data_IF_007831595155
#
_entry.id   IF_007831595155
#
_cell.length_a   1.000
_cell.length_b   1.000
_cell.length_c   1.000
_cell.angle_alpha   90.00
_cell.angle_beta   90.00
_cell.angle_gamma   90.00
#
_symmetry.space_group_name_H-M   'P 1'
#
loop_
_entity.id
_entity.type
_entity.pdbx_description
1 polymer ?
#
# COMPACT_ATOMS: atom_id res chain seq x y z
N UNK A 1 -20.19 -1.12 -0.84
CA UNK A 1 -18.97 -0.44 0.34
C UNK A 1 -18.23 -1.50 0.46
N UNK A 2 -17.23 -1.72 -0.10
CA UNK A 2 -15.99 -2.62 0.64
C UNK A 2 -15.39 -2.04 1.42
N UNK A 3 -15.09 -2.35 2.48
CA UNK A 3 -14.74 -1.90 3.72
C UNK A 3 -12.85 -1.76 3.49
N UNK A 4 -12.26 -1.18 3.55
CA UNK A 4 -10.54 -0.91 3.31
C UNK A 4 -10.01 -1.06 4.47
N UNK A 5 -9.35 -2.31 4.69
CA UNK A 5 -8.63 -2.30 5.89
C UNK A 5 -7.48 -1.14 6.08
N UNK A 6 -6.97 -0.91 4.83
CA UNK A 6 -6.18 0.36 5.23
C UNK A 6 -6.24 1.57 5.09
N UNK A 7 -7.38 2.01 5.08
CA UNK A 7 -8.16 2.92 5.99
C UNK A 7 -8.42 3.34 7.81
N UNK A 8 -8.94 1.95 8.08
CA UNK A 8 -8.28 1.83 9.58
C UNK A 8 -6.82 1.98 10.54
N UNK A 9 -5.84 1.10 9.55
CA UNK A 9 -4.34 1.53 9.44
C UNK A 9 -3.92 2.64 9.59
N UNK A 10 -4.24 3.41 8.66
CA UNK A 10 -3.91 5.32 8.59
C UNK A 10 -4.46 5.47 9.87
N UNK A 11 -5.34 5.67 10.25
CA UNK A 11 -6.69 6.33 11.28
C UNK A 11 -5.75 5.72 12.21
N UNK A 12 -5.32 4.44 12.66
CA UNK A 12 -4.73 3.87 13.85
C UNK A 12 -3.54 4.45 14.04
N UNK A 13 -2.48 4.67 12.54
CA UNK A 13 -1.04 5.17 12.39
C UNK A 13 -1.24 6.69 12.98
N UNK A 14 -1.91 7.63 12.65
CA UNK A 14 -2.42 8.43 12.97
C UNK A 14 -2.41 8.93 14.72
N UNK A 15 -3.41 8.12 15.09
CA UNK A 15 -3.03 7.96 16.31
C UNK A 15 -2.23 7.63 17.75
N UNK A 16 -1.73 6.58 16.77
CA UNK A 16 -0.04 5.81 17.42
C UNK A 16 0.82 7.50 17.55
N UNK A 17 0.77 8.29 16.16
CA UNK A 17 1.84 9.57 16.04
C UNK A 17 1.22 10.44 17.14
N UNK A 18 0.47 10.78 17.14
CA UNK A 18 -0.29 11.94 18.33
C UNK A 18 0.04 11.39 19.74
N UNK A 19 0.10 9.97 20.32
CA UNK A 19 0.40 9.27 21.33
C UNK A 19 1.94 9.45 21.69
N UNK A 20 2.87 8.70 20.61
CA UNK A 20 4.21 9.21 20.68
C UNK A 20 4.85 10.15 20.74
N UNK A 21 4.53 11.19 19.96
CA UNK A 21 5.40 12.73 19.39
C UNK A 21 4.43 13.43 19.80
N UNK A 22 2.81 13.30 20.29
CA UNK A 22 1.80 14.81 20.65
C UNK A 22 1.86 15.44 19.16
N UNK A 23 2.25 15.01 17.78
CA UNK A 23 1.85 15.94 16.57
C UNK A 23 0.54 15.23 16.03
N UNK A 24 -0.16 16.11 15.80
CA UNK A 24 -1.50 15.01 15.03
C UNK A 24 -1.67 15.30 13.89
N UNK A 25 -1.88 14.60 13.12
CA UNK A 25 -1.62 14.14 11.82
C UNK A 25 -2.90 14.08 11.44
N UNK A 26 -3.87 14.15 10.35
CA UNK A 26 -4.86 13.45 9.42
C UNK A 26 -4.45 12.96 8.34
N UNK A 27 -5.54 11.87 8.18
CA UNK A 27 -4.81 10.99 6.94
C UNK A 27 -5.18 11.91 6.12
N UNK A 28 -5.96 12.51 5.66
CA UNK A 28 -6.08 13.50 4.74
C UNK A 28 -5.45 14.34 4.62
N UNK A 29 -4.10 14.86 5.58
CA UNK A 29 -3.24 15.69 5.51
C UNK A 29 -1.78 15.39 4.86
N UNK A 30 -1.70 14.21 5.31
CA UNK A 30 -0.93 13.58 4.60
C UNK A 30 -0.04 13.67 3.26
N UNK A 31 0.99 14.43 2.64
CA UNK A 31 1.26 14.49 1.36
C UNK A 31 1.82 13.23 0.48
N UNK A 32 1.16 13.45 -0.85
CA UNK A 32 1.44 12.75 -1.73
C UNK A 32 2.71 12.74 -2.60
N UNK A 33 3.46 13.94 -2.36
CA UNK A 33 4.53 14.10 -2.97
C UNK A 33 5.78 14.20 -1.52
N UNK A 34 6.48 12.75 -1.49
CA UNK A 34 7.40 13.14 -0.38
C UNK A 34 8.72 12.23 -0.84
N UNK A 35 9.52 13.00 -0.75
CA UNK A 35 10.86 12.53 -1.20
C UNK A 35 11.91 11.59 -0.70
N UNK A 36 10.93 11.03 1.29
CA UNK A 36 11.43 9.88 1.76
C UNK A 36 10.40 8.79 1.63
N UNK A 37 9.02 8.90 1.00
CA UNK A 37 8.53 7.87 0.71
C UNK A 37 8.39 7.22 -0.64
N UNK A 38 9.01 8.07 -1.76
CA UNK A 38 9.43 7.60 -2.76
C UNK A 38 10.80 6.94 -2.47
N UNK A 39 11.96 7.25 -1.23
CA UNK A 39 12.91 6.37 -1.26
C UNK A 39 13.02 5.23 -0.60
N UNK A 40 11.45 5.33 0.18
CA UNK A 40 11.37 3.69 0.81
C UNK A 40 10.90 3.16 -0.64
N UNK A 41 10.31 3.63 -1.70
CA UNK A 41 9.79 2.45 -2.56
C UNK A 41 10.72 1.95 -3.72
N UNK A 42 11.78 3.06 -3.91
CA UNK A 42 13.52 2.63 -4.25
C UNK A 42 14.27 1.81 -3.72
N UNK A 43 13.93 1.63 -2.14
CA UNK A 43 15.01 0.69 -0.71
C UNK A 43 15.83 1.37 -0.90
N UNK A 44 16.09 2.68 -0.56
CA UNK A 44 16.97 3.52 0.00
C UNK A 44 17.26 3.78 1.51
N UNK A 45 16.19 3.35 2.01
CA UNK A 45 16.20 4.19 3.62
C UNK A 45 16.32 2.79 4.41
N UNK A 46 16.96 3.50 5.14
CA UNK A 46 17.68 2.18 6.36
C UNK A 46 16.91 3.01 7.88
N UNK A 47 16.46 1.64 8.81
CA UNK A 47 16.44 2.16 10.15
C UNK A 47 17.12 0.99 11.05
N UNK A 48 18.03 1.43 12.08
CA UNK A 48 18.85 0.80 12.49
C UNK A 48 20.07 -0.57 11.44
N UNK A 49 20.31 0.54 10.47
CA UNK A 49 21.40 -0.12 9.77
C UNK A 49 20.59 -1.10 8.93
N UNK A 50 19.28 -1.70 8.90
CA UNK A 50 18.53 -2.34 8.06
C UNK A 50 17.61 -1.55 6.92
N UNK A 51 17.89 -2.61 5.49
CA UNK A 51 16.67 -1.71 5.14
C UNK A 51 15.32 -1.85 5.72
N UNK A 52 14.46 -0.87 5.27
CA UNK A 52 13.17 -0.75 5.36
C UNK A 52 12.52 -0.90 4.05
N UNK A 53 11.60 -1.95 4.35
CA UNK A 53 11.04 -2.47 3.16
C UNK A 53 9.67 -2.30 2.77
N UNK A 54 9.29 -2.44 1.49
CA UNK A 54 7.36 -2.24 1.31
C UNK A 54 6.44 -2.97 2.40
N UNK A 55 6.92 -3.90 2.72
CA UNK A 55 5.86 -4.66 3.53
C UNK A 55 4.85 -3.97 4.70
N UNK A 56 3.84 -4.55 4.46
CA UNK A 56 2.93 -3.33 4.87
C UNK A 56 1.65 -2.12 3.84
N UNK A 57 2.71 -2.01 2.93
CA UNK A 57 2.79 -1.04 1.76
C UNK A 57 0.96 -1.12 1.49
N UNK A 58 0.07 -0.34 1.33
CA UNK A 58 -0.95 -0.70 0.54
C UNK A 58 -0.71 -1.03 -0.87
N UNK A 59 -1.57 -2.07 -1.39
CA UNK A 59 -1.44 -2.74 -2.57
C UNK A 59 0.17 -2.82 -3.62
N UNK A 60 0.89 -2.26 -2.75
CA UNK A 60 2.72 -2.39 -3.71
C UNK A 60 3.58 -3.08 -2.55
N UNK A 61 3.20 -3.94 -1.80
CA UNK A 61 4.04 -4.96 -1.15
C UNK A 61 4.64 -5.99 -1.87
N UNK A 62 4.23 -6.31 -2.65
CA UNK A 62 4.70 -8.02 -3.44
C UNK A 62 5.50 -7.66 -4.13
N UNK A 63 6.11 -8.59 -4.40
CA UNK A 63 7.39 -9.40 -5.38
C UNK A 63 7.21 -8.31 -6.55
N UNK A 64 6.17 -8.45 -7.48
CA UNK A 64 6.23 -8.09 -8.73
C UNK A 64 6.25 -6.21 -8.74
N UNK A 65 5.99 -5.96 -7.64
CA UNK A 65 6.01 -4.03 -7.30
C UNK A 65 7.37 -3.85 -6.70
N UNK A 66 8.23 -4.51 -6.15
CA UNK A 66 9.68 -4.52 -5.39
C UNK A 66 10.46 -4.95 -6.77
N UNK A 67 9.70 -5.21 -7.67
CA UNK A 67 10.74 -6.13 -9.16
C UNK A 67 10.42 -4.72 -10.07
N UNK A 68 9.30 -4.29 -9.84
CA UNK A 68 9.01 -3.31 -11.06
C UNK A 68 9.62 -1.50 -10.55
N UNK A 69 9.46 -1.32 -9.37
CA UNK A 69 9.82 0.04 -8.72
C UNK A 69 11.39 -0.03 -8.61
N UNK A 70 12.52 -1.32 -9.08
CA UNK A 70 13.64 -1.75 -9.06
C UNK A 70 14.17 -0.96 -10.56
N UNK A 71 12.90 -1.19 -11.55
CA UNK A 71 13.42 -0.91 -13.02
C UNK A 71 13.00 0.55 -13.42
N UNK A 72 11.36 1.20 -13.07
CA UNK A 72 10.93 2.47 -12.48
C UNK A 72 11.04 2.79 -11.58
N UNK A 73 12.02 3.42 -10.88
CA UNK A 73 12.31 4.22 -9.55
C UNK A 73 11.15 4.94 -9.35
N UNK A 74 10.32 5.13 -8.64
CA UNK A 74 9.32 6.65 -8.55
C UNK A 74 9.62 7.94 -8.16
N UNK A 75 9.67 8.83 -8.99
CA UNK A 75 10.59 10.77 -8.28
C UNK A 75 8.86 11.10 -8.02
N UNK A 76 7.96 10.83 -8.69
CA UNK A 76 6.40 11.77 -8.45
C UNK A 76 5.29 10.67 -8.57
N UNK A 77 4.16 11.18 -8.32
CA UNK A 77 2.83 10.52 -7.87
C UNK A 77 2.46 10.06 -9.08
N UNK A 78 2.98 10.46 -10.52
CA UNK A 78 2.54 10.09 -11.55
C UNK A 78 3.24 8.72 -12.01
N UNK A 79 4.23 8.52 -11.55
CA UNK A 79 5.24 7.36 -11.71
C UNK A 79 4.58 5.75 -10.59
N UNK A 80 3.97 6.31 -9.34
CA UNK A 80 3.28 5.02 -8.87
C UNK A 80 2.08 5.04 -9.52
N UNK A 81 1.11 6.00 -9.91
CA UNK A 81 -0.28 6.27 -10.42
C UNK A 81 0.40 4.99 -12.13
N UNK A 82 0.99 5.26 -12.83
CA UNK A 82 1.65 4.62 -13.73
C UNK A 82 1.63 2.85 -13.51
N UNK A 83 2.58 2.49 -12.58
CA UNK A 83 2.76 1.58 -12.22
C UNK A 83 1.90 0.81 -11.50
N UNK A 84 0.56 1.47 -11.09
CA UNK A 84 -0.39 0.36 -10.41
C UNK A 84 -1.59 0.12 -11.59
N UNK A 85 -1.65 1.03 -12.85
CA UNK A 85 -2.35 0.25 -14.07
C UNK A 85 -1.23 -0.40 -15.21
N UNK A 86 0.02 -0.33 -15.03
CA UNK A 86 0.99 -1.51 -15.69
C UNK A 86 1.23 -2.63 -14.74
N UNK A 87 1.01 -2.33 -13.93
CA UNK A 87 1.60 -4.31 -12.77
C UNK A 87 0.09 -5.34 -12.87
N UNK A 88 0.11 -5.35 -13.97
CA UNK A 88 -0.93 -6.25 -14.20
C UNK A 88 -1.01 -7.43 -15.54
N UNK A 89 -1.29 -8.70 -15.47
CA UNK A 89 -1.34 -9.86 -16.34
C UNK A 89 -1.49 -9.07 -17.75
N UNK A 90 -2.19 -8.49 -18.00
CA UNK A 90 -2.32 -8.33 -19.42
C UNK A 90 -1.12 -7.24 -19.81
N UNK A 91 -0.78 -6.14 -19.39
CA UNK A 91 0.31 -5.27 -19.81
C UNK A 91 1.20 -6.12 -19.91
N UNK A 92 1.89 -7.28 -18.94
CA UNK A 92 3.04 -7.76 -18.34
C UNK A 92 3.51 -8.44 -19.68
N UNK A 93 1.90 -9.44 -19.98
CA UNK A 93 2.43 -10.35 -21.28
C UNK A 93 2.33 -9.56 -22.66
N UNK A 94 1.98 -8.52 -22.51
CA UNK A 94 1.67 -7.90 -24.24
C UNK A 94 3.07 -7.27 -24.23
N UNK A 95 4.01 -7.20 -23.83
CA UNK A 95 5.33 -6.54 -23.75
C UNK A 95 5.11 -4.97 -23.53
N UNK A 96 4.28 -4.25 -23.25
CA UNK A 96 3.80 -2.91 -22.36
C UNK A 96 4.71 -2.36 -21.96
N UNK A 97 4.84 -2.92 -20.69
CA UNK A 97 5.64 -2.69 -19.78
C UNK A 97 7.32 -2.84 -19.93
N UNK A 98 7.79 -3.68 -20.90
CA UNK A 98 8.89 -3.58 -21.03
C UNK A 98 9.35 -2.42 -22.11
N UNK A 99 8.67 -2.36 -22.82
CA UNK A 99 8.73 -0.87 -23.75
C UNK A 99 8.78 0.64 -22.85
N UNK A 100 7.66 0.13 -21.52
CA UNK A 100 7.79 1.65 -20.60
C UNK A 100 8.85 1.52 -20.50
N UNK A 101 9.47 0.40 -20.09
CA UNK A 101 10.62 1.05 -18.75
C UNK A 101 11.63 0.84 -19.74
N UNK A 102 12.19 0.54 -21.15
CA UNK A 102 12.83 1.13 -21.76
C UNK A 102 12.93 2.97 -22.13
N UNK A 103 11.47 3.37 -22.04
CA UNK A 103 11.98 4.46 -22.04
C UNK A 103 12.26 5.19 -21.21
N UNK A 104 11.78 4.54 -20.13
CA UNK A 104 11.85 5.35 -18.74
C UNK A 104 13.69 5.23 -18.37
N UNK A 105 13.99 4.18 -18.56
CA UNK A 105 15.85 4.14 -18.38
C UNK A 105 16.15 5.02 -19.41
N UNK A 106 15.82 5.50 -20.44
CA UNK A 106 16.31 6.27 -21.68
C UNK A 106 17.27 5.17 -22.55
N UNK A 107 16.72 4.10 -22.52
CA UNK A 107 17.81 2.84 -23.45
C UNK A 107 16.33 3.13 -25.07
N UNK A 108 15.20 3.51 -24.63
CA UNK A 108 14.41 3.92 -25.86
C UNK A 108 14.21 5.63 -25.95
N UNK A 109 14.00 6.30 -27.54
CA UNK A 109 13.61 7.64 -26.88
C UNK A 109 11.96 8.02 -26.66
N UNK A 110 12.05 9.24 -26.30
CA UNK A 110 10.08 9.29 -25.74
C UNK A 110 9.85 9.54 -26.71
N UNK A 111 8.52 9.03 -27.65
CA UNK A 111 7.78 8.81 -28.84
C UNK A 111 6.59 9.84 -28.43
N UNK A 112 6.08 11.12 -28.72
CA UNK A 112 4.93 11.93 -28.75
C UNK A 112 3.76 12.15 -29.85
N UNK A 113 4.09 11.15 -31.11
CA UNK A 113 3.78 11.22 -32.37
C UNK A 113 3.35 12.50 -32.87
N UNK A 114 3.24 13.62 -32.00
CA UNK A 114 3.25 15.11 -32.26
C UNK A 114 2.95 16.07 -31.27
N UNK A 115 3.87 17.06 -31.17
CA UNK A 115 3.94 18.03 -29.98
C UNK A 115 2.86 18.82 -29.10
N UNK A 116 1.60 18.88 -30.14
CA UNK A 116 0.57 19.01 -29.29
C UNK A 116 0.14 18.24 -28.57
N UNK A 117 0.16 16.57 -28.79
CA UNK A 117 -0.28 15.30 -27.96
C UNK A 117 0.50 15.45 -26.69
N UNK A 118 1.92 16.25 -26.31
CA UNK A 118 2.91 15.84 -25.56
C UNK A 118 1.99 16.36 -24.04
N UNK A 119 1.45 17.52 -23.98
CA UNK A 119 0.43 17.59 -22.56
C UNK A 119 -0.43 16.58 -21.76
N UNK A 120 -0.67 15.71 -22.95
CA UNK A 120 -1.74 14.51 -22.97
C UNK A 120 -0.34 13.12 -22.26
N UNK A 121 0.44 13.11 -23.28
CA UNK A 121 0.99 11.83 -22.96
C UNK A 121 2.55 11.95 -22.25
N UNK A 122 2.88 12.91 -21.80
CA UNK A 122 4.32 13.24 -21.12
C UNK A 122 4.21 12.53 -19.92
N UNK A 123 3.06 12.98 -19.26
CA UNK A 123 3.01 11.99 -17.52
C UNK A 123 3.39 10.48 -17.81
N UNK A 124 3.27 9.72 -18.65
CA UNK A 124 3.48 8.39 -18.93
C UNK A 124 4.47 8.50 -20.24
N UNK A 125 5.16 9.14 -20.28
CA UNK A 125 6.79 9.10 -21.31
C UNK A 125 6.19 9.00 -23.05
N UNK A 126 5.13 9.53 -23.25
CA UNK A 126 4.86 9.15 -24.41
C UNK A 126 3.81 8.38 -24.55
N UNK A 127 3.83 7.26 -24.09
CA UNK A 127 3.00 5.33 -23.74
C UNK A 127 2.05 5.72 -23.32
N UNK A 128 0.27 5.19 -24.42
CA UNK A 128 -0.68 5.46 -23.44
C UNK A 128 -1.06 4.54 -22.90
N UNK A 129 -1.23 5.10 -21.33
CA UNK A 129 -1.27 4.11 -20.38
C UNK A 129 -2.89 3.81 -20.13
N UNK A 130 -3.70 4.72 -20.02
CA UNK A 130 -5.19 5.22 -19.30
C UNK A 130 -5.72 5.31 -20.74
N UNK A 131 -7.16 4.81 -20.50
CA UNK A 131 -8.77 5.16 -21.00
C UNK A 131 -8.51 6.69 -21.22
N UNK A 132 -8.52 7.08 -20.39
CA UNK A 132 -8.37 8.83 -20.59
C UNK A 132 -7.83 9.18 -21.94
N UNK A 133 -6.59 9.08 -21.53
CA UNK A 133 -5.40 9.55 -22.85
C UNK A 133 -6.36 9.44 -24.00
N UNK A 134 -6.66 7.93 -24.30
CA UNK A 134 -7.18 7.68 -25.86
C UNK A 134 -8.55 8.84 -25.88
N UNK A 135 -9.14 9.20 -25.16
CA UNK A 135 -10.13 9.77 -25.27
C UNK A 135 -9.64 11.39 -25.28
N UNK A 136 -8.58 11.85 -24.78
CA UNK A 136 -8.13 13.17 -24.83
C UNK A 136 -7.37 13.33 -26.18
N UNK A 137 -6.77 12.49 -26.48
CA UNK A 137 -6.43 12.56 -27.97
C UNK A 137 -6.90 12.62 -29.37
N UNK A 138 -8.10 11.84 -29.04
CA UNK A 138 -9.41 11.69 -30.21
C UNK A 138 -9.64 13.14 -29.83
N UNK A 139 -10.20 13.68 -28.74
CA UNK A 139 -10.60 15.04 -28.70
C UNK A 139 -9.96 16.40 -29.43
N UNK A 140 -8.41 16.41 -29.16
CA UNK A 140 -7.53 17.19 -29.08
C UNK A 140 -7.36 16.79 -30.97
N UNK A 141 -6.69 15.68 -31.63
CA UNK A 141 -6.46 15.73 -32.33
C UNK A 141 -7.54 15.66 -33.65
N UNK A 142 -8.58 15.08 -33.29
CA UNK A 142 -9.72 14.08 -34.39
C UNK A 142 -11.08 15.27 -34.25
N UNK A 143 -11.22 16.25 -32.68
CA UNK A 143 -12.11 17.26 -33.02
C UNK A 143 -12.93 16.36 -32.13
N UNK A 144 -13.19 15.42 -31.60
CA UNK A 144 -14.33 14.41 -31.34
C UNK A 144 -14.65 15.38 -30.22
N UNK A 145 -16.19 15.15 -29.82
CA UNK A 145 -16.66 15.26 -28.74
C UNK A 145 -16.66 14.66 -27.61
N UNK A 146 -16.59 15.05 -26.28
CA UNK A 146 -16.67 13.90 -25.01
C UNK A 146 -17.39 12.80 -25.40
N UNK A 147 -18.91 12.77 -25.56
CA UNK A 147 -19.67 11.67 -25.76
C UNK A 147 -18.62 10.66 -26.68
N UNK A 148 -18.64 11.04 -27.55
CA UNK A 148 -17.63 10.64 -29.23
C UNK A 148 -16.33 9.69 -28.89
N UNK A 149 -15.69 10.33 -28.07
CA UNK A 149 -14.62 10.42 -27.18
C UNK A 149 -15.19 8.55 -26.31
N UNK A 150 -16.09 8.70 -25.49
CA UNK A 150 -16.31 7.54 -24.76
C UNK A 150 -16.68 6.46 -25.25
N UNK A 151 -17.65 6.51 -26.75
CA UNK A 151 -18.27 6.02 -28.08
C UNK A 151 -16.87 5.16 -27.90
N UNK A 152 -15.72 5.57 -28.49
CA UNK A 152 -14.61 5.06 -29.17
C UNK A 152 -13.91 4.27 -28.07
N UNK A 153 -13.59 4.96 -26.66
CA UNK A 153 -12.94 4.19 -25.86
C UNK A 153 -13.96 2.56 -25.43
N UNK A 154 -15.12 2.80 -25.66
CA UNK A 154 -15.98 1.68 -25.28
C UNK A 154 -16.73 0.47 -26.08
N UNK A 155 -16.24 1.61 -27.71
CA UNK A 155 -15.87 0.79 -28.76
C UNK A 155 -14.38 -0.42 -28.98
N UNK A 156 -13.38 0.29 -28.63
CA UNK A 156 -11.87 -0.57 -28.45
C UNK A 156 -12.42 -1.49 -27.34
N UNK A 157 -12.74 -1.08 -25.74
CA UNK A 157 -12.65 -1.90 -24.92
C UNK A 157 -13.12 -3.50 -25.05
N UNK A 158 -14.50 -3.44 -25.76
CA UNK A 158 -15.47 -4.33 -26.29
C UNK A 158 -15.14 -4.95 -27.55
N UNK A 159 -14.29 -4.31 -28.45
CA UNK A 159 -14.16 -5.02 -29.62
C UNK A 159 -14.69 -5.51 -30.97
N UNK A 160 -15.72 -4.08 -31.07
CA UNK A 160 -17.33 -3.82 -31.64
C UNK A 160 -16.43 -3.11 -32.69
N UNK A 161 -16.06 -4.06 -33.54
CA UNK A 161 -15.46 -3.78 -34.87
C UNK A 161 -15.84 -2.47 -36.54
N UNK A 162 -17.57 -3.05 -35.97
CA UNK A 162 -18.65 -2.18 -37.22
C UNK A 162 -18.31 -0.43 -36.06
N UNK A 163 -18.90 -0.60 -34.99
CA UNK A 163 -18.34 1.18 -34.45
C UNK A 163 -17.02 1.33 -34.56
N UNK A 164 -16.22 0.98 -34.58
CA UNK A 164 -14.36 0.87 -34.82
C UNK A 164 -14.17 1.26 -36.37
N UNK A 165 -15.23 0.72 -37.36
CA UNK A 165 -14.56 1.33 -38.17
C UNK A 165 -15.55 2.85 -38.69
N UNK A 166 -16.44 3.07 -38.33
CA UNK A 166 -16.73 4.14 -38.58
C UNK A 166 -16.37 5.24 -37.70
N UNK A 167 -15.84 5.07 -36.65
CA UNK A 167 -14.81 5.84 -35.36
C UNK A 167 -13.85 5.87 -36.33
N UNK A 168 -12.94 4.82 -37.17
CA UNK A 168 -11.78 5.30 -37.97
C UNK A 168 -12.02 6.26 -38.55
N UNK A 169 -13.06 6.25 -39.65
CA UNK A 169 -12.82 7.24 -40.43
C UNK A 169 -12.70 8.83 -40.15
N UNK A 170 -14.18 8.87 -39.15
CA UNK A 170 -14.49 10.21 -38.72
C UNK A 170 -12.82 10.55 -37.48
N UNK A 171 -12.21 9.92 -37.19
CA UNK A 171 -11.17 10.15 -36.72
C UNK A 171 -9.49 10.23 -37.73
N UNK A 172 -9.79 9.99 -38.81
CA UNK A 172 -9.13 9.76 -39.45
C UNK A 172 -9.00 11.70 -40.10
N UNK A 173 -10.40 11.92 -41.26
CA UNK A 173 -11.08 12.94 -41.31
C UNK A 173 -11.24 14.21 -40.33
N UNK A 174 -10.91 13.92 -39.20
CA UNK A 174 -11.21 15.09 -38.28
C UNK A 174 -9.24 15.37 -37.79
N UNK A 175 -8.94 14.14 -37.56
CA UNK A 175 -7.25 14.84 -38.03
C UNK A 175 -6.88 15.74 -38.83
N UNK A 176 -7.11 15.22 -39.89
CA UNK A 176 -6.53 16.01 -41.21
C UNK A 176 -7.40 17.61 -41.22
N UNK A 177 -8.41 17.88 -40.73
CA UNK A 177 -9.27 18.61 -40.72
C UNK A 177 -8.90 19.65 -39.66
N UNK A 178 -7.97 18.79 -38.56
CA UNK A 178 -7.07 19.71 -37.60
C UNK A 178 -5.63 19.70 -38.06
N UNK A 179 -5.40 19.74 -39.47
CA UNK A 179 -3.62 19.60 -39.50
C UNK A 179 -3.12 18.88 -39.03
N UNK A 180 -3.09 17.52 -38.82
CA UNK A 180 -2.68 16.41 -38.58
C UNK A 180 -2.09 15.32 -39.76
N UNK A 181 -1.18 15.04 -40.28
CA UNK A 181 -0.78 14.28 -41.21
C UNK A 181 -1.80 13.05 -40.82
N UNK A 182 -2.42 12.10 -42.21
CA UNK A 182 -2.96 11.32 -42.16
C UNK A 182 -2.43 10.07 -41.47
N UNK A 183 -1.08 9.99 -41.41
CA UNK A 183 0.05 8.67 -41.52
C UNK A 183 -0.01 8.92 -39.43
N UNK A 184 0.25 10.29 -39.09
CA UNK A 184 0.18 9.99 -37.77
C UNK A 184 -1.06 9.15 -37.49
N UNK A 185 -2.09 9.98 -37.74
CA UNK A 185 -3.63 9.51 -37.00
C UNK A 185 -3.70 8.15 -37.31
N UNK A 186 -3.08 7.42 -38.41
CA UNK A 186 -3.24 6.26 -38.64
C UNK A 186 -2.35 5.45 -37.48
N UNK A 187 -1.06 5.87 -37.46
CA UNK A 187 -0.14 5.12 -36.43
C UNK A 187 -0.72 5.28 -34.84
N UNK A 188 -1.33 6.94 -34.23
CA UNK A 188 -1.90 6.65 -33.09
C UNK A 188 -3.12 5.58 -33.02
N UNK A 189 -3.70 5.68 -34.40
CA UNK A 189 -4.91 4.55 -34.19
C UNK A 189 -4.48 2.98 -33.79
N UNK A 190 -3.40 2.69 -34.82
CA UNK A 190 -2.97 1.27 -34.30
C UNK A 190 -2.79 0.85 -33.06
N UNK A 191 -2.04 1.86 -32.33
CA UNK A 191 -1.16 1.96 -31.16
C UNK A 191 -2.20 1.78 -29.65
N UNK A 192 -3.36 2.94 -30.40
CA UNK A 192 -4.78 3.18 -29.70
C UNK A 192 -5.34 2.03 -29.14
N UNK A 193 -5.69 0.88 -30.44
CA UNK A 193 -6.22 -0.25 -30.85
C UNK A 193 -5.56 -1.56 -29.86
N UNK A 194 -4.57 -1.41 -29.88
CA UNK A 194 -3.52 -2.50 -29.01
C UNK A 194 -3.65 -2.34 -27.73
N UNK A 195 -3.45 -0.57 -27.18
CA UNK A 195 -3.27 -0.34 -26.02
C UNK A 195 -4.70 -0.21 -25.11
N UNK A 196 -5.89 -0.40 -26.22
CA UNK A 196 -7.42 -0.34 -25.73
C UNK A 196 -8.00 -1.97 -24.88
N UNK A 197 -7.22 -3.30 -24.93
CA UNK A 197 -6.92 -4.14 -24.41
C UNK A 197 -6.48 -3.86 -23.57
N UNK A 198 -5.57 -3.06 -22.94
CA UNK A 198 -5.40 -3.22 -21.59
C UNK A 198 -5.17 -1.44 -20.96
N UNK A 199 -5.59 -0.63 -21.64
CA UNK A 199 -5.94 0.59 -20.76
C UNK A 199 -7.09 0.63 -19.60
N UNK A 200 -6.06 1.42 -19.00
CA UNK A 200 -6.41 1.25 -17.29
C UNK A 200 -7.34 2.45 -17.27
N UNK A 201 -8.49 2.48 -16.57
CA UNK A 201 -9.16 3.97 -15.84
C UNK A 201 -8.15 4.69 -14.83
N UNK A 202 -7.53 5.74 -15.01
CA UNK A 202 -6.45 6.96 -14.37
C UNK A 202 -7.22 7.04 -13.22
N UNK A 203 -8.74 7.32 -13.21
CA UNK A 203 -9.05 7.47 -11.75
C UNK A 203 -8.67 6.29 -10.69
N UNK A 204 -9.49 5.09 -11.03
CA UNK A 204 -8.93 4.22 -10.25
C UNK A 204 -7.19 3.96 -10.13
N UNK A 205 -6.33 4.41 -10.92
CA UNK A 205 -5.16 4.34 -9.93
C UNK A 205 -4.93 5.09 -9.42
N UNK A 206 -5.53 6.43 -9.55
CA UNK A 206 -4.92 7.53 -8.95
C UNK A 206 -5.50 7.67 -7.55
N UNK A 207 -6.92 7.16 -7.13
CA UNK A 207 -7.36 6.38 -5.54
C UNK A 207 -6.61 5.76 -4.95
N UNK A 208 -5.96 4.88 -5.88
CA UNK A 208 -4.95 3.81 -5.63
C UNK A 208 -3.56 4.24 -4.75
N UNK A 209 -3.01 4.75 -5.97
CA UNK A 209 -1.57 5.74 -5.56
C UNK A 209 -2.14 6.94 -4.38
N UNK A 210 -2.74 7.36 -3.87
CA UNK A 210 -3.03 8.35 -2.88
C UNK A 210 -2.76 7.46 -1.91
N UNK A 211 -3.79 5.80 -1.53
CA UNK A 211 -3.49 5.37 -0.64
C UNK A 211 -2.16 4.85 -0.39
N UNK A 212 -1.39 4.72 -1.71
CA UNK A 212 -0.18 4.07 -1.61
C UNK A 212 1.12 5.08 -1.03
N UNK A 213 0.93 6.17 -1.29
CA UNK A 213 1.79 7.10 -1.03
C UNK A 213 1.52 7.99 0.65
N UNK A 214 0.40 7.62 0.96
CA UNK A 214 -0.44 7.98 2.65
C UNK A 214 0.55 6.51 3.33
N UNK A 215 0.61 5.68 2.66
CA UNK A 215 1.20 4.54 3.66
C UNK A 215 2.39 4.45 3.67
N UNK A 216 3.12 4.77 2.43
CA UNK A 216 4.72 4.63 2.39
C UNK A 216 5.17 6.09 3.21
N UNK A 217 4.56 7.33 3.23
CA UNK A 217 4.83 8.45 4.27
C UNK A 217 5.00 8.01 5.49
N UNK A 218 3.95 7.37 6.20
CA UNK A 218 3.73 7.02 7.35
C UNK A 218 4.98 5.91 7.98
N UNK A 219 4.97 4.73 6.85
CA UNK A 219 6.35 3.37 7.20
C UNK A 219 7.27 4.35 6.92
N UNK A 220 8.05 5.87 6.16
CA UNK A 220 9.11 6.54 5.63
C UNK A 220 9.25 7.09 7.20
N UNK A 221 8.37 8.03 7.96
CA UNK A 221 8.39 9.20 8.56
C UNK A 221 8.72 8.19 10.13
N UNK A 222 7.48 7.59 10.14
CA UNK A 222 7.12 6.44 11.21
C UNK A 222 7.01 5.71 11.83
N UNK A 223 8.07 4.61 11.11
CA UNK A 223 7.97 3.21 11.03
C UNK A 223 7.33 2.56 12.16
N UNK A 224 7.94 2.71 13.42
CA UNK A 224 7.06 1.92 14.62
C UNK A 224 5.78 1.88 14.60
N UNK A 225 5.13 3.17 14.51
CA UNK A 225 3.71 3.67 14.74
C UNK A 225 3.24 3.01 13.58
N UNK A 226 3.19 3.31 12.50
CA UNK A 226 2.55 2.61 11.31
C UNK A 226 2.95 0.87 11.34
N UNK A 227 3.74 0.80 11.50
CA UNK A 227 4.02 -0.76 11.66
C UNK A 227 2.93 -1.61 12.81
N UNK A 228 2.71 -0.87 13.86
CA UNK A 228 1.95 -1.08 15.03
C UNK A 228 0.25 -1.33 14.89
N UNK A 229 0.13 -0.03 14.01
CA UNK A 229 -1.01 -0.07 13.51
C UNK A 229 -0.95 -0.94 12.85
N UNK A 230 -0.56 -1.58 11.32
CA UNK A 230 -0.44 -2.54 10.55
C UNK A 230 -0.41 -4.03 11.45
N UNK A 231 0.13 -4.42 12.13
CA UNK A 231 0.31 -5.68 13.35
C UNK A 231 -0.87 -5.47 13.98
N UNK A 232 -1.22 -4.32 14.61
CA UNK A 232 -2.77 -4.66 15.65
C UNK A 232 -4.45 -4.68 14.42
N UNK A 233 -4.16 -4.55 13.14
CA UNK A 233 -4.92 -4.76 12.50
C UNK A 233 -5.05 -6.18 11.69
N UNK A 234 -4.00 -6.75 11.65
CA UNK A 234 -4.07 -8.69 11.56
C UNK A 234 -4.07 -9.24 12.82
N UNK A 235 -4.36 -9.12 14.29
CA UNK A 235 -4.50 -9.72 15.61
C UNK A 235 -5.74 -10.49 14.67
N UNK A 236 -5.59 -11.55 14.88
CA UNK A 236 -6.77 -12.92 14.71
C UNK A 236 -6.20 -13.78 13.63
N UNK A 237 -5.32 -13.00 12.81
CA UNK A 237 -4.85 -13.87 11.58
C UNK A 237 -3.19 -14.15 11.74
N UNK A 238 -3.00 -14.85 12.69
CA UNK A 238 -1.61 -16.03 12.55
C UNK A 238 -0.64 -15.48 11.85
N UNK A 239 -1.31 -16.13 10.42
CA UNK A 239 0.16 -16.34 9.11
C UNK A 239 0.04 -14.74 8.48
N UNK A 240 -0.69 -13.63 8.67
CA UNK A 240 -0.53 -12.64 8.51
C UNK A 240 0.18 -11.60 9.08
N UNK A 241 0.62 -12.04 10.63
CA UNK A 241 0.98 -11.36 11.49
C UNK A 241 1.74 -12.14 12.10
N UNK A 242 2.76 -13.08 11.81
CA UNK A 242 3.66 -13.46 11.52
C UNK A 242 4.79 -13.19 10.19
N UNK A 243 4.26 -12.95 9.11
CA UNK A 243 4.73 -12.28 7.97
C UNK A 243 5.24 -10.90 8.44
N UNK A 244 4.43 -9.80 8.92
CA UNK A 244 4.69 -9.05 9.39
C UNK A 244 5.56 -8.61 10.47
N UNK A 245 5.68 -9.45 11.74
CA UNK A 245 6.54 -9.62 12.36
C UNK A 245 8.03 -10.00 12.19
N UNK A 246 8.12 -10.83 11.09
CA UNK A 246 9.07 -11.02 10.29
C UNK A 246 9.76 -10.00 9.59
N UNK A 247 8.63 -9.36 9.06
CA UNK A 247 9.02 -7.95 8.36
C UNK A 247 9.75 -6.90 9.22
N UNK A 248 9.41 -6.92 10.12
CA UNK A 248 9.67 -5.57 11.48
C UNK A 248 11.25 -5.90 11.55
N UNK A 249 11.41 -7.62 11.88
CA UNK A 249 12.92 -7.86 12.48
C UNK A 249 13.95 -7.57 11.40
N UNK A 250 13.52 -7.91 10.12
CA UNK A 250 14.80 -7.57 9.37
C UNK A 250 14.68 -6.28 8.54
N UNK A 251 13.55 -4.93 8.72
CA UNK A 251 13.57 -3.79 8.75
C UNK A 251 14.07 -2.71 9.92
N UNK A 252 14.75 -3.84 10.97
CA UNK A 252 15.62 -2.76 11.98
C UNK A 252 14.43 -2.53 12.92
N UNK A 253 12.86 -3.02 12.94
CA UNK A 253 12.22 -3.01 13.47
C UNK A 253 11.70 -3.60 14.57
N UNK A 254 12.30 -3.88 16.37
CA UNK A 254 12.10 -4.80 16.91
C UNK A 254 10.54 -5.26 17.46
N UNK A 255 10.45 -6.48 17.29
CA UNK A 255 9.01 -6.65 18.05
C UNK A 255 9.21 -6.91 19.56
N UNK A 256 8.75 -6.52 20.16
CA UNK A 256 9.09 -6.70 21.80
C UNK A 256 8.29 -7.85 22.02
N UNK A 257 8.11 -8.93 23.18
CA UNK A 257 7.21 -9.88 23.76
C UNK A 257 6.40 -9.05 24.43
N UNK A 258 5.05 -10.29 24.56
CA UNK A 258 3.73 -9.43 25.52
C UNK A 258 4.39 -9.56 26.75
N UNK A 259 3.95 -8.28 27.46
CA UNK A 259 4.15 -8.45 29.26
C UNK A 259 3.55 -8.29 29.74
N UNK A 260 2.43 -8.40 30.66
CA UNK A 260 1.44 -8.14 31.76
C UNK A 260 1.46 -6.97 32.21
N UNK A 261 2.62 -6.38 32.45
CA UNK A 261 2.66 -5.01 33.00
C UNK A 261 3.02 -4.37 32.13
N UNK A 262 3.60 -4.28 31.23
CA UNK A 262 3.42 -2.88 30.08
C UNK A 262 2.87 -3.18 28.65
N UNK A 263 2.38 -4.05 28.26
CA UNK A 263 1.52 -4.40 27.03
C UNK A 263 0.08 -3.92 27.44
N UNK A 264 -0.55 -2.94 26.48
CA UNK A 264 -1.44 -2.56 25.74
C UNK A 264 -2.54 -4.08 24.96
N UNK A 265 -3.91 -3.69 24.86
CA UNK A 265 -4.85 -4.58 23.89
C UNK A 265 -4.03 -4.89 22.65
N UNK A 266 -4.02 -3.93 22.07
CA UNK A 266 -2.95 -3.77 21.12
C UNK A 266 -1.76 -3.75 20.58
N UNK A 267 -1.09 -4.06 19.22
CA UNK A 267 0.34 -3.61 19.15
C UNK A 267 0.69 -2.16 19.68
N UNK A 268 1.89 -1.58 20.35
CA UNK A 268 2.03 -0.25 21.16
C UNK A 268 3.23 -0.01 20.36
N UNK A 269 3.26 1.22 19.52
CA UNK A 269 4.59 1.59 19.59
C UNK A 269 5.47 2.43 20.36
N UNK A 270 7.06 1.83 20.43
CA UNK A 270 7.42 2.51 21.68
C UNK A 270 8.89 2.92 20.40
N UNK A 271 10.33 3.87 21.37
CA UNK A 271 11.36 4.12 21.09
C UNK A 271 12.00 3.48 20.72
N UNK A 272 12.25 1.88 21.31
CA UNK A 272 13.37 1.13 20.83
C UNK A 272 12.78 0.07 19.88
N UNK A 273 11.21 0.10 19.18
CA UNK A 273 10.53 -0.84 18.59
C UNK A 273 8.80 -1.12 18.75
N UNK A 274 8.29 -2.18 19.08
CA UNK A 274 6.69 -2.37 19.18
C UNK A 274 6.70 -3.51 19.97
N UNK A 275 5.83 -3.16 21.09
CA UNK A 275 5.24 -3.57 22.03
C UNK A 275 4.23 -4.63 21.91
N UNK A 276 4.25 -5.75 21.73
CA UNK A 276 3.16 -6.78 21.61
C UNK A 276 1.85 -6.83 22.05
N UNK A 277 1.14 -6.23 21.35
CA UNK A 277 -0.26 -6.38 22.01
C UNK A 277 -0.87 -7.64 23.01
N UNK A 278 -1.03 -7.59 24.14
CA UNK A 278 -1.94 -8.67 24.93
C UNK A 278 -2.94 -9.36 24.28
N UNK A 279 -4.08 -9.02 23.38
CA UNK A 279 -5.18 -9.13 22.71
C UNK A 279 -4.33 -10.48 20.95
N UNK A 280 -3.27 -9.66 21.30
CA UNK A 280 -2.62 -10.58 19.65
C UNK A 280 -2.14 -12.01 20.12
N UNK A 281 -1.78 -12.18 21.70
CA UNK A 281 -1.46 -13.31 21.87
C UNK A 281 -2.75 -14.53 21.68
N UNK A 282 -2.26 -15.84 21.10
CA UNK A 282 -3.08 -16.91 20.62
C UNK A 282 -3.39 -17.61 21.84
N UNK A 283 -5.14 -17.47 21.38
CA UNK A 283 -6.10 -18.01 22.85
C UNK A 283 -6.30 -17.12 24.35
N UNK A 284 -5.63 -15.73 23.60
CA UNK A 284 -6.20 -14.01 24.85
C UNK A 284 -6.38 -13.75 24.19
N UNK A 285 -8.72 -13.71 24.23
CA UNK A 285 -9.24 -12.66 23.73
C UNK A 285 -9.19 -11.14 24.43
N UNK A 286 -9.97 -10.36 23.48
CA UNK A 286 -9.73 -9.09 23.88
C UNK A 286 -9.89 -8.58 25.39
N UNK A 287 -11.60 -9.71 25.86
CA UNK A 287 -12.26 -9.40 27.07
C UNK A 287 -10.81 -9.48 28.20
N UNK A 288 -10.39 -10.57 28.20
CA UNK A 288 -9.49 -11.36 29.11
C UNK A 288 -7.87 -9.78 28.98
N UNK A 289 -7.73 -9.99 28.05
CA UNK A 289 -6.67 -8.57 27.67
C UNK A 289 -6.97 -7.46 28.32
N UNK A 290 -7.73 -6.86 28.69
CA UNK A 290 -8.62 -6.14 28.86
C UNK A 290 -8.51 -6.01 30.30
N UNK A 291 -9.02 -7.27 31.16
CA UNK A 291 -9.05 -7.21 32.64
C UNK A 291 -7.54 -7.18 33.18
N UNK A 292 -7.01 -7.93 32.30
CA UNK A 292 -5.35 -8.29 32.87
C UNK A 292 -5.03 -6.25 33.28
N UNK A 293 -5.15 -5.53 31.89
CA UNK A 293 -5.09 -3.76 32.00
C UNK A 293 -5.35 -3.23 32.78
N UNK A 294 -7.12 -3.53 32.89
CA UNK A 294 -7.81 -2.72 34.23
C UNK A 294 -6.82 -2.96 35.33
N UNK A 295 -6.60 -4.22 36.14
CA UNK A 295 -6.40 -4.64 37.54
C UNK A 295 -5.24 -4.01 37.48
N UNK A 296 -3.98 -3.79 36.25
CA UNK A 296 -3.21 -3.46 37.00
C UNK A 296 -2.77 -1.92 36.52
N UNK A 297 -3.77 -1.46 35.69
CA UNK A 297 -3.94 0.49 36.48
C UNK A 297 -4.68 0.71 37.51
N UNK A 298 -5.38 0.14 37.92
CA UNK A 298 -6.46 0.02 39.34
C UNK A 298 -5.38 -0.08 40.27
N UNK A 299 -4.70 -1.33 40.71
CA UNK A 299 -3.48 -2.12 41.49
C UNK A 299 -2.00 -1.71 41.39
N UNK A 300 -1.54 -1.21 40.62
CA UNK A 300 -0.34 -1.59 40.27
C UNK A 300 -0.02 -2.83 39.79
N UNK A 301 1.40 -3.39 39.11
CA UNK A 301 2.31 -3.83 38.49
C UNK A 301 2.23 -5.60 39.36
N UNK A 302 2.02 -6.41 38.48
CA UNK A 302 1.85 -7.91 38.81
C UNK A 302 3.60 -8.53 39.52
N UNK A 303 3.88 -8.83 40.39
CA UNK A 303 4.56 -9.16 40.94
C UNK A 303 5.31 -10.43 40.85
N UNK A 304 4.43 -11.18 40.22
CA UNK A 304 4.42 -12.67 40.11
C UNK A 304 3.13 -13.30 39.65
N UNK A 305 3.27 -14.58 39.15
CA UNK A 305 2.34 -14.98 38.74
C UNK A 305 1.05 -15.66 39.60
N UNK A 306 1.57 -15.75 40.67
CA UNK A 306 0.66 -15.99 42.13
C UNK A 306 -0.69 -14.87 42.35
N UNK A 307 0.15 -13.76 42.25
CA UNK A 307 -0.16 -12.67 42.11
C UNK A 307 -1.18 -12.11 41.22
N UNK A 308 -1.02 -12.08 39.76
CA UNK A 308 -1.77 -12.06 38.67
C UNK A 308 -3.12 -12.70 39.16
N UNK A 309 -3.23 -14.43 39.74
CA UNK A 309 -4.18 -15.59 39.56
C UNK A 309 -5.27 -14.74 40.92
N UNK A 310 -4.35 -14.25 41.86
CA UNK A 310 -5.36 -13.84 43.07
C UNK A 310 -5.79 -12.38 42.91
N UNK A 311 -5.34 -11.44 41.72
CA UNK A 311 -5.99 -10.32 41.47
C UNK A 311 -7.06 -10.33 40.34
N UNK A 312 -6.54 -11.07 38.87
CA UNK A 312 -7.33 -11.20 37.94
C UNK A 312 -8.24 -11.87 38.07
N UNK A 313 -9.87 -11.26 37.93
CA UNK A 313 -11.05 -12.39 38.14
C UNK A 313 -10.88 -13.60 37.15
N UNK A 314 -10.85 -14.75 38.05
CA UNK A 314 -10.73 -15.89 37.46
C UNK A 314 -12.01 -16.14 36.27
N UNK A 315 -12.90 -15.92 36.66
CA UNK A 315 -13.85 -15.92 35.33
C UNK A 315 -13.69 -15.37 33.72
N UNK A 316 -12.16 -14.44 33.66
CA UNK A 316 -11.88 -14.15 32.42
C UNK A 316 -11.44 -14.83 31.66
N UNK A 317 -10.32 -15.50 32.31
CA UNK A 317 -9.33 -16.43 31.73
C UNK A 317 -9.62 -18.23 32.58
N UNK A 318 -9.09 -18.99 31.51
CA UNK A 318 -8.97 -20.48 31.87
C UNK A 318 -7.12 -20.69 31.82
N UNK A 319 -6.92 -22.05 31.80
CA UNK A 319 -5.55 -22.87 32.40
C UNK A 319 -4.83 -22.15 30.59
N UNK A 320 -5.88 -22.74 30.03
CA UNK A 320 -5.40 -22.47 28.04
C UNK A 320 -4.96 -21.37 27.89
N UNK A 321 -5.51 -20.14 28.57
CA UNK A 321 -4.90 -18.75 28.24
C UNK A 321 -4.00 -18.45 28.88
N UNK A 322 -3.83 -18.73 30.41
CA UNK A 322 -2.60 -18.10 31.18
C UNK A 322 -1.16 -19.49 31.26
N UNK A 323 -1.17 -20.47 30.55
CA UNK A 323 -0.37 -21.17 29.32
C UNK A 323 0.21 -20.63 28.46
N UNK A 324 -0.84 -20.10 27.72
CA UNK A 324 -0.32 -19.19 26.29
C UNK A 324 0.38 -17.60 26.89
N UNK A 325 -0.43 -17.13 28.36
CA UNK A 325 0.91 -16.16 28.28
C UNK A 325 2.27 -16.49 29.19
N UNK A 326 2.14 -17.37 29.97
CA UNK A 326 3.22 -17.58 30.09
C UNK A 326 4.33 -18.35 28.95
N UNK A 327 3.68 -19.17 27.90
CA UNK A 327 4.55 -19.33 26.55
C UNK A 327 4.74 -18.32 25.54
N UNK A 328 4.04 -17.33 25.59
CA UNK A 328 4.35 -16.04 25.04
C UNK A 328 5.36 -15.39 25.89
N UNK A 329 6.20 -15.55 27.14
CA UNK A 329 6.41 -14.61 27.70
C UNK A 329 6.20 -13.26 27.98
N UNK A 330 5.05 -13.44 28.79
CA UNK A 330 4.64 -12.15 29.49
C UNK A 330 4.63 -12.11 29.97
N UNK A 331 5.07 -12.80 31.33
CA UNK A 331 5.77 -13.03 32.66
C UNK A 331 7.16 -12.75 32.54
N UNK A 332 8.18 -12.83 31.86
CA UNK A 332 9.12 -12.77 31.83
C UNK A 332 9.69 -11.34 32.46
N UNK A 333 8.40 -10.29 32.48
CA UNK A 333 9.36 -9.40 33.59
C UNK A 333 9.00 -9.50 34.98
N UNK A 334 8.27 -10.72 35.54
CA UNK A 334 8.33 -11.16 37.15
C UNK A 334 9.63 -11.95 37.62
N UNK A 335 10.52 -12.12 36.99
CA UNK A 335 11.72 -12.71 37.23
C UNK A 335 11.72 -14.50 37.32
N UNK A 336 10.59 -15.34 36.78
CA UNK A 336 10.70 -16.37 36.98
C UNK A 336 10.90 -16.86 34.98
N UNK A 337 11.67 -17.71 35.00
CA UNK A 337 11.27 -18.81 34.07
C UNK A 337 10.47 -19.35 33.39
N UNK A 338 9.82 -19.23 32.31
CA UNK A 338 8.50 -19.83 31.37
C UNK A 338 8.56 -21.64 31.85
N UNK A 339 9.64 -21.80 32.58
CA UNK A 339 9.36 -23.52 32.53
C UNK A 339 9.06 -23.37 33.90
N UNK A 340 9.76 -22.51 35.23
CA UNK A 340 8.86 -21.99 36.28
C UNK A 340 7.59 -22.49 36.70
N UNK A 341 6.97 -21.04 35.64
CA UNK A 341 5.81 -20.67 35.90
C UNK A 341 4.91 -21.68 35.12
N UNK A 342 5.56 -22.66 34.35
CA UNK A 342 4.63 -23.76 33.62
C UNK A 342 4.07 -24.97 34.57
N UNK A 343 4.81 -25.11 35.97
CA UNK A 343 5.06 -25.85 36.66
C UNK A 343 4.46 -25.78 38.08
N UNK A 344 3.61 -24.14 38.01
CA UNK A 344 2.83 -23.93 39.49
C UNK A 344 1.77 -23.65 38.84
#
# INVERSE_FOLDING_TARGET
FLGLRTLGVLSRACNNIEATTGEKLLPEEIPIEDDRAFALMRGELRKNGMPLNMDGLFQVEGALYVSLFAQIPPERFSDVVASIALNRPGPLESGMVEDYVKVVQGKSPVHYYDDRLRPILEETYGTMVYQEQIMQVSMVMSGFSAGKADKLRKAMGKKKLDVMRELQEDWNNGAVENGYSLDIAKEIWEDAEKFAKYAFNKSHSAAYALLVMRTAYLKAHYPNEYMAAVLSSYMGNNDRLIKYIASCNRSGIPVLPPDVNSSNLEFTPLEEGIRFGLAGVRGVGEKVAQCIIDEREKNGEFTSLHDFVNRVDSSAYNRKTLEALVKSGAFDSTGYTRKQLMHL
#
